data_IF_197510455352
#
_entry.id   IF_197510455352
#
_cell.length_a   1.000
_cell.length_b   1.000
_cell.length_c   1.000
_cell.angle_alpha   90.00
_cell.angle_beta   90.00
_cell.angle_gamma   90.00
#
_symmetry.space_group_name_H-M   'P 1'
#
loop_
_entity.id
_entity.type
_entity.pdbx_description
1 polymer ?
#
# COMPACT_ATOMS: atom_id res chain seq x y z
N UNK A 1 -33.36 1.59 10.72
CA UNK A 1 -32.75 0.08 10.52
C UNK A 1 -31.38 -0.57 11.66
N UNK A 2 -31.72 -1.23 12.66
CA UNK A 2 -31.03 -1.55 13.99
C UNK A 2 -30.05 -2.71 13.48
N UNK A 3 -28.86 -2.56 13.73
CA UNK A 3 -27.88 -3.56 13.07
C UNK A 3 -26.94 -4.15 14.71
N UNK A 4 -27.55 -4.94 15.06
CA UNK A 4 -27.05 -5.38 16.71
C UNK A 4 -25.35 -5.29 16.96
N UNK A 5 -24.61 -5.83 15.74
CA UNK A 5 -23.32 -5.74 15.75
C UNK A 5 -22.17 -6.13 14.46
N UNK A 6 -21.18 -6.01 14.46
CA UNK A 6 -20.56 -5.48 13.30
C UNK A 6 -19.89 -6.85 12.25
N UNK A 7 -21.07 -8.02 12.40
CA UNK A 7 -20.85 -8.99 11.73
C UNK A 7 -21.84 -9.62 11.46
N UNK A 8 -22.95 -9.79 11.91
CA UNK A 8 -23.95 -10.21 11.63
C UNK A 8 -24.92 -9.44 10.59
N UNK A 9 -25.92 -10.31 9.72
CA UNK A 9 -27.05 -9.85 8.59
C UNK A 9 -26.03 -9.25 7.47
N UNK A 10 -26.43 -7.93 7.37
CA UNK A 10 -26.26 -7.33 6.26
C UNK A 10 -24.65 -6.76 6.03
N UNK A 11 -23.92 -7.16 7.61
CA UNK A 11 -22.96 -6.27 7.47
C UNK A 11 -22.09 -7.98 7.58
N UNK A 12 -20.68 -7.64 7.87
CA UNK A 12 -19.66 -8.37 7.56
C UNK A 12 -18.03 -8.06 8.07
N UNK A 13 -17.86 -7.78 9.21
CA UNK A 13 -16.27 -7.33 10.22
C UNK A 13 -16.04 -7.97 11.08
N UNK A 14 -14.86 -7.74 11.74
CA UNK A 14 -14.64 -8.86 13.01
C UNK A 14 -13.04 -9.01 12.67
N UNK A 15 -12.17 -9.17 13.49
CA UNK A 15 -10.72 -9.90 13.34
C UNK A 15 -10.79 -11.20 13.91
N UNK A 16 -9.31 -11.55 14.60
CA UNK A 16 -8.10 -11.04 14.29
C UNK A 16 -8.12 -10.69 12.12
N UNK A 17 -7.40 -9.93 11.89
CA UNK A 17 -7.03 -9.41 10.61
C UNK A 17 -5.78 -10.07 10.71
N UNK A 18 -5.59 -10.90 9.61
CA UNK A 18 -4.18 -11.74 8.80
C UNK A 18 -4.00 -10.77 7.94
N UNK A 19 -2.43 -11.26 7.64
CA UNK A 19 -1.79 -10.45 6.22
C UNK A 19 -1.98 -11.77 5.24
N UNK A 20 -2.37 -10.83 4.24
CA UNK A 20 -3.03 -11.85 2.91
C UNK A 20 -2.47 -11.63 2.04
N UNK A 21 -2.51 -12.49 1.07
CA UNK A 21 -2.01 -12.41 -0.42
C UNK A 21 -3.13 -11.14 -1.00
N UNK A 22 -2.76 -10.14 -2.23
CA UNK A 22 -3.66 -9.09 -3.03
C UNK A 22 -4.75 -10.15 -3.27
N UNK A 23 -4.70 -11.22 -4.31
CA UNK A 23 -5.52 -11.87 -4.87
C UNK A 23 -6.79 -12.70 -3.40
N UNK A 24 -6.41 -13.06 -2.23
CA UNK A 24 -7.39 -13.58 -1.10
C UNK A 24 -7.79 -12.68 -0.97
N UNK A 25 -7.32 -11.05 -0.97
CA UNK A 25 -8.30 -10.05 -0.18
C UNK A 25 -9.51 -9.74 -1.46
N UNK A 26 -9.16 -9.86 -2.48
CA UNK A 26 -10.19 -10.01 -3.58
C UNK A 26 -11.58 -10.71 -3.78
N UNK A 27 -10.86 -12.53 -3.27
CA UNK A 27 -12.11 -13.17 -2.85
C UNK A 27 -12.62 -13.16 -1.93
N UNK A 28 -11.87 -12.93 -0.88
CA UNK A 28 -12.48 -12.61 0.39
C UNK A 28 -14.08 -11.56 0.30
N UNK A 29 -14.09 -10.95 -0.57
CA UNK A 29 -15.82 -9.64 -1.25
C UNK A 29 -16.70 -10.70 -1.66
N UNK A 30 -16.14 -11.66 -1.87
CA UNK A 30 -17.44 -12.52 -2.56
C UNK A 30 -18.69 -13.14 -2.17
N UNK A 31 -19.02 -12.04 -0.84
CA UNK A 31 -20.61 -11.88 -0.21
C UNK A 31 -20.83 -9.99 -0.25
N UNK A 32 -22.05 -10.84 -0.88
CA UNK A 32 -22.91 -9.14 -1.11
C UNK A 32 -23.30 -8.50 0.24
N UNK A 33 -22.03 -8.09 0.69
CA UNK A 33 -22.27 -7.49 2.40
C UNK A 33 -21.25 -6.23 2.28
N UNK A 34 -21.73 -5.60 3.43
CA UNK A 34 -21.09 -3.95 3.79
C UNK A 34 -20.14 -4.64 4.66
N UNK A 35 -18.81 -4.22 4.67
CA UNK A 35 -17.67 -4.65 5.37
C UNK A 35 -17.43 -3.54 6.26
N UNK A 36 -17.82 -4.00 7.78
CA UNK A 36 -17.68 -2.41 8.80
C UNK A 36 -16.27 -2.51 9.22
N UNK A 37 -15.94 -2.97 8.99
CA UNK A 37 -14.60 -3.44 9.59
C UNK A 37 -13.48 -3.76 8.58
N UNK A 38 -12.11 -3.59 8.12
CA UNK A 38 -10.83 -4.57 7.23
C UNK A 38 -10.46 -3.65 8.10
N UNK A 39 -9.11 -4.63 7.53
CA UNK A 39 -7.40 -4.25 7.74
C UNK A 39 -6.10 -5.05 7.91
N UNK A 40 -5.09 -5.25 8.04
CA UNK A 40 -4.35 -6.19 8.00
C UNK A 40 -2.91 -5.25 8.99
N UNK A 41 -2.50 -6.59 10.04
CA UNK A 41 -1.20 -5.90 10.59
C UNK A 41 -0.17 -4.79 9.81
N UNK A 42 -0.31 -4.16 10.55
CA UNK A 42 0.89 -2.79 10.22
C UNK A 42 1.71 -2.45 10.58
N UNK A 43 2.75 -1.82 10.59
CA UNK A 43 3.77 -1.71 11.18
C UNK A 43 3.86 0.01 10.77
N UNK A 44 4.42 0.66 11.75
CA UNK A 44 5.17 2.04 11.60
C UNK A 44 6.39 2.60 11.35
N UNK A 45 6.55 3.53 11.19
CA UNK A 45 7.88 3.83 10.52
C UNK A 45 8.81 3.68 11.46
N UNK A 46 10.22 3.23 10.70
CA UNK A 46 11.26 3.12 11.85
C UNK A 46 11.54 4.50 12.68
N UNK A 47 10.90 5.67 12.30
CA UNK A 47 11.71 6.51 13.65
C UNK A 47 10.38 6.71 14.35
N UNK A 48 8.89 6.10 14.03
CA UNK A 48 8.12 6.26 15.00
C UNK A 48 8.79 5.11 16.05
N UNK A 49 8.89 4.33 15.62
CA UNK A 49 8.96 2.30 16.37
C UNK A 49 10.27 3.14 17.48
N UNK A 50 11.32 3.80 17.18
CA UNK A 50 12.27 4.29 17.79
C UNK A 50 11.62 5.15 19.05
N UNK A 51 11.08 5.95 18.44
CA UNK A 51 10.27 6.91 19.89
C UNK A 51 9.29 5.88 20.47
N UNK A 52 8.63 4.96 19.89
CA UNK A 52 7.89 3.99 20.52
C UNK A 52 8.31 3.07 21.46
N UNK A 53 9.59 2.14 20.87
CA UNK A 53 10.42 1.12 21.75
C UNK A 53 11.52 1.51 22.51
N UNK A 54 11.87 3.12 22.15
CA UNK A 54 13.45 3.34 22.76
C UNK A 54 14.74 2.59 21.77
N UNK A 55 15.73 3.15 21.66
CA UNK A 55 16.84 3.01 20.96
C UNK A 55 17.42 1.78 21.40
N UNK A 56 17.49 1.69 22.88
CA UNK A 56 17.90 0.39 23.26
C UNK A 56 17.02 -0.96 23.89
N UNK A 57 15.91 -0.58 23.07
CA UNK A 57 15.32 -1.84 23.17
C UNK A 57 14.42 -2.31 22.06
N UNK A 58 14.30 -1.32 21.09
CA UNK A 58 14.02 -1.41 19.68
C UNK A 58 14.51 -3.06 18.96
N UNK A 59 15.88 -3.50 19.40
CA UNK A 59 16.73 -4.94 18.81
C UNK A 59 16.87 -6.33 20.00
N UNK A 60 16.58 -7.09 19.62
CA UNK A 60 16.45 -8.01 17.86
C UNK A 60 14.75 -7.60 17.34
N UNK A 61 14.60 -7.28 16.16
CA UNK A 61 13.46 -7.79 16.03
C UNK A 61 12.68 -8.70 16.31
N UNK A 62 11.23 -8.72 16.80
CA UNK A 62 10.37 -9.55 17.44
C UNK A 62 9.78 -10.62 16.43
N UNK A 63 10.68 -11.79 16.03
CA UNK A 63 10.22 -12.88 15.38
C UNK A 63 9.78 -14.12 16.42
N UNK A 64 9.67 -15.56 15.74
CA UNK A 64 9.15 -16.73 16.09
C UNK A 64 10.22 -16.92 17.43
N UNK A 65 12.03 -17.11 16.83
CA UNK A 65 12.96 -17.40 17.20
C UNK A 65 13.65 -16.70 17.89
N UNK A 66 13.28 -15.37 17.94
CA UNK A 66 14.39 -14.00 18.73
C UNK A 66 12.97 -13.25 19.34
N UNK A 67 12.33 -13.69 20.34
CA UNK A 67 10.83 -12.72 20.53
C UNK A 67 11.14 -11.83 21.23
N UNK A 68 10.61 -10.61 21.11
CA UNK A 68 11.39 -9.22 22.17
C UNK A 68 10.29 -8.91 22.37
N UNK A 69 9.87 -8.60 23.74
CA UNK A 69 8.56 -8.47 25.15
C UNK A 69 8.36 -7.59 24.65
N UNK A 70 8.51 -5.99 24.08
CA UNK A 70 8.90 -5.08 23.91
C UNK A 70 7.85 -4.61 22.86
N UNK A 71 7.83 -5.28 21.61
CA UNK A 71 7.06 -5.36 21.01
C UNK A 71 5.69 -5.74 21.31
N UNK A 72 5.43 -7.13 22.21
CA UNK A 72 3.97 -7.11 22.66
C UNK A 72 3.26 -6.16 23.66
N UNK A 73 4.43 -5.23 24.63
CA UNK A 73 3.89 -4.58 25.16
C UNK A 73 2.88 -3.44 24.23
N UNK A 74 3.21 -3.32 23.04
CA UNK A 74 3.13 -2.20 22.08
C UNK A 74 1.45 -2.60 21.28
N UNK A 75 1.46 -3.86 21.73
CA UNK A 75 0.04 -4.81 20.67
C UNK A 75 0.73 -5.68 19.24
N UNK A 76 2.23 -5.80 19.40
CA UNK A 76 2.89 -6.36 18.22
C UNK A 76 3.59 -7.52 18.52
N UNK A 77 2.95 -8.41 18.87
CA UNK A 77 3.43 -9.79 19.53
C UNK A 77 3.22 -10.92 18.51
N UNK A 78 3.97 -12.40 18.56
CA UNK A 78 4.09 -13.34 18.33
C UNK A 78 3.46 -14.58 18.90
N UNK A 79 3.26 -15.58 17.94
CA UNK A 79 2.67 -16.80 18.25
C UNK A 79 2.78 -17.32 19.56
N UNK A 80 3.07 -16.98 20.67
CA UNK A 80 2.86 -17.96 22.18
C UNK A 80 1.47 -17.57 22.73
N UNK A 81 1.00 -16.09 22.09
CA UNK A 81 -0.14 -15.62 22.89
C UNK A 81 -1.64 -15.99 22.25
N UNK A 82 -2.51 -16.41 23.45
CA UNK A 82 -3.61 -16.74 22.98
C UNK A 82 -4.68 -15.61 22.58
N UNK A 83 -3.82 -14.51 21.80
CA UNK A 83 -4.80 -13.57 21.56
C UNK A 83 -4.66 -13.07 19.92
N UNK A 84 -5.47 -12.38 19.35
CA UNK A 84 -6.00 -12.26 18.04
C UNK A 84 -4.51 -11.41 17.33
N UNK A 85 -3.64 -10.31 18.30
CA UNK A 85 -2.74 -10.05 17.59
C UNK A 85 -1.67 -10.94 17.54
N UNK A 86 -1.10 -11.70 18.28
CA UNK A 86 -0.24 -13.03 17.75
C UNK A 86 -0.13 -13.28 16.61
N UNK A 87 -1.21 -14.02 16.55
CA UNK A 87 -1.11 -14.77 15.00
C UNK A 87 -1.36 -13.45 13.91
N UNK A 88 -2.29 -12.70 14.20
CA UNK A 88 -1.68 -11.70 13.02
C UNK A 88 -0.28 -11.07 12.93
N UNK A 89 0.23 -10.32 14.00
CA UNK A 89 1.73 -10.34 13.83
C UNK A 89 2.49 -11.53 13.39
N UNK A 90 2.21 -12.86 13.24
CA UNK A 90 2.82 -13.99 12.59
C UNK A 90 2.35 -13.71 11.25
N UNK A 91 1.39 -13.49 10.89
CA UNK A 91 1.23 -14.19 9.58
C UNK A 91 1.94 -12.81 8.68
N UNK A 92 1.77 -11.57 9.44
CA UNK A 92 2.68 -10.39 8.31
C UNK A 92 3.97 -11.23 8.45
N UNK A 93 4.91 -11.23 9.35
CA UNK A 93 6.51 -11.71 9.37
C UNK A 93 6.74 -12.87 8.77
N UNK A 94 5.47 -13.37 8.35
CA UNK A 94 5.91 -15.27 7.41
C UNK A 94 5.90 -14.23 6.17
N UNK A 95 4.97 -13.22 5.87
CA UNK A 95 4.92 -12.87 4.30
C UNK A 95 5.85 -11.65 4.34
N UNK A 96 6.51 -11.05 5.36
CA UNK A 96 7.61 -10.20 4.99
C UNK A 96 9.13 -11.14 4.83
N UNK A 97 9.18 -12.56 5.35
CA UNK A 97 10.26 -13.40 5.12
C UNK A 97 9.93 -14.29 3.80
N UNK A 98 9.02 -14.37 3.16
CA UNK A 98 8.63 -14.96 2.09
C UNK A 98 8.90 -13.96 0.76
N UNK A 99 8.30 -12.48 1.52
CA UNK A 99 8.92 -11.08 0.31
C UNK A 99 10.77 -11.38 -0.05
N UNK A 100 10.97 -10.70 1.19
CA UNK A 100 12.46 -10.10 0.99
C UNK A 100 13.21 -11.33 2.01
N UNK A 101 13.03 -12.32 2.65
CA UNK A 101 13.95 -12.65 3.11
C UNK A 101 14.12 -12.59 4.91
N UNK A 102 14.51 -13.00 6.38
CA UNK A 102 14.92 -12.16 6.85
C UNK A 102 15.14 -11.37 7.80
N UNK A 103 14.79 -9.89 7.94
CA UNK A 103 15.07 -8.68 8.28
C UNK A 103 16.56 -8.68 9.11
N UNK A 104 17.44 -8.05 9.05
CA UNK A 104 18.54 -7.99 9.67
C UNK A 104 18.50 -7.38 11.17
N UNK A 105 17.74 -5.99 11.11
CA UNK A 105 17.52 -4.99 12.27
C UNK A 105 16.44 -4.56 12.14
N UNK A 106 15.96 -3.88 13.26
CA UNK A 106 14.67 -3.54 13.37
C UNK A 106 14.04 -2.24 12.29
N UNK A 107 15.64 -1.70 11.41
CA UNK A 107 15.53 -0.35 10.67
C UNK A 107 14.42 -1.17 8.89
N UNK A 108 15.25 -2.16 8.82
CA UNK A 108 15.19 -3.05 7.68
C UNK A 108 14.02 -3.64 7.86
N UNK A 109 13.23 -4.53 8.71
CA UNK A 109 11.96 -4.81 9.02
C UNK A 109 11.02 -3.82 8.61
N UNK A 110 10.98 -2.66 9.45
CA UNK A 110 10.02 -1.44 9.22
C UNK A 110 10.00 -1.04 7.51
N UNK A 111 11.27 -0.98 6.85
CA UNK A 111 11.36 -0.59 5.33
C UNK A 111 10.34 -1.95 4.62
N UNK A 112 10.98 -2.90 4.78
CA UNK A 112 10.36 -4.01 4.32
C UNK A 112 8.80 -4.22 4.55
N UNK A 113 8.29 -4.05 5.65
CA UNK A 113 6.87 -3.76 6.18
C UNK A 113 6.27 -2.44 5.42
N UNK A 114 6.48 -1.75 5.30
CA UNK A 114 5.94 -0.61 4.09
C UNK A 114 5.58 -1.08 2.58
N UNK A 115 6.35 -1.63 2.20
CA UNK A 115 5.99 -2.80 0.58
C UNK A 115 5.14 -3.77 1.29
N UNK A 116 4.89 -4.48 1.95
CA UNK A 116 3.35 -5.48 2.66
C UNK A 116 2.48 -4.56 2.35
N UNK A 117 2.30 -3.53 4.15
CA UNK A 117 1.55 -2.59 4.41
C UNK A 117 1.02 -1.62 2.70
N UNK A 118 1.58 -1.38 2.08
CA UNK A 118 0.67 -0.99 0.79
C UNK A 118 0.29 -1.73 0.07
N UNK A 119 0.65 -2.36 -0.47
CA UNK A 119 0.33 -3.33 -1.19
C UNK A 119 -1.26 -4.56 -0.90
N UNK A 120 -0.93 -4.60 0.76
CA UNK A 120 -1.80 -5.29 1.30
C UNK A 120 -3.22 -4.31 1.56
N UNK A 121 -3.13 -3.34 2.01
CA UNK A 121 -4.05 -1.66 1.88
C UNK A 121 -4.80 -1.45 0.92
N UNK A 122 -3.72 -1.41 -0.10
CA UNK A 122 -4.33 -1.19 -1.81
C UNK A 122 -5.36 -2.39 -2.01
N UNK A 123 -5.15 -3.59 -1.87
CA UNK A 123 -5.57 -4.41 -2.47
C UNK A 123 -6.96 -5.25 -1.44
N UNK A 124 -6.91 -4.55 0.15
CA UNK A 124 -8.26 -4.61 0.70
C UNK A 124 -9.54 -3.46 0.22
N UNK A 125 -8.76 -2.24 -0.59
CA UNK A 125 -9.88 -1.43 -1.08
C UNK A 125 -9.89 -1.50 -2.47
N UNK A 126 -8.95 -2.29 -3.17
CA UNK A 126 -9.35 -2.16 -4.34
C UNK A 126 -10.12 -3.28 -4.83
N UNK A 127 -10.26 -4.76 -4.13
CA UNK A 127 -11.48 -5.94 -4.25
C UNK A 127 -12.64 -5.39 -3.79
N UNK A 128 -13.04 -4.23 -3.74
CA UNK A 128 -14.33 -3.58 -3.20
C UNK A 128 -15.11 -3.28 -4.89
N UNK A 129 -14.73 -3.32 -5.81
CA UNK A 129 -14.57 -3.32 -7.17
C UNK A 129 -16.07 -4.77 -7.21
N UNK A 130 -15.48 -6.06 -6.52
CA UNK A 130 -16.16 -7.26 -6.37
C UNK A 130 -17.99 -7.05 -6.01
N UNK A 131 -17.98 -6.38 -5.69
CA UNK A 131 -19.29 -6.02 -5.30
C UNK A 131 -20.14 -5.05 -4.69
N UNK A 132 -19.22 -3.70 -5.39
CA UNK A 132 -19.81 -2.31 -4.86
C UNK A 132 -19.65 -1.83 -3.66
N UNK A 133 -20.09 -2.47 -2.36
CA UNK A 133 -20.46 -1.75 -1.20
C UNK A 133 -19.89 -1.52 -0.52
N UNK A 134 -20.02 -1.01 0.65
CA UNK A 134 -19.11 -0.13 1.43
C UNK A 134 -18.07 -0.93 2.43
N UNK A 135 -16.95 0.13 2.81
CA UNK A 135 -16.05 -0.45 3.56
C UNK A 135 -15.62 0.06 4.49
N UNK A 136 -15.43 -0.08 6.00
CA UNK A 136 -14.73 1.42 6.61
C UNK A 136 -13.69 0.30 7.09
N UNK A 137 -12.07 0.94 7.29
CA UNK A 137 -11.05 0.84 7.71
C UNK A 137 -11.09 0.07 9.15
N UNK A 138 -10.31 -0.54 9.73
CA UNK A 138 -9.75 -1.02 10.73
C UNK A 138 -8.10 -1.30 11.34
N UNK A 139 -7.37 -0.01 11.30
CA UNK A 139 -7.83 1.40 12.07
C UNK A 139 -7.25 2.22 11.34
N UNK A 140 -7.88 3.66 11.80
CA UNK A 140 -6.85 4.79 11.42
C UNK A 140 -6.14 4.84 12.45
N UNK A 141 -5.66 5.14 13.63
CA UNK A 141 -5.24 6.03 14.57
C UNK A 141 -5.41 4.97 16.11
N UNK A 142 -4.48 5.21 16.18
CA UNK A 142 -4.31 4.40 17.98
C UNK A 142 -4.49 5.61 18.50
N UNK A 143 -5.42 5.09 20.36
CA UNK A 143 -4.95 6.29 21.26
C UNK A 143 -3.94 5.98 22.28
N UNK A 144 -2.80 5.25 21.97
CA UNK A 144 -2.10 4.86 22.81
C UNK A 144 -0.66 4.30 21.72
N UNK A 145 0.50 4.45 21.70
CA UNK A 145 1.49 4.20 21.24
C UNK A 145 1.77 2.68 20.64
N UNK A 146 0.82 1.91 19.99
CA UNK A 146 0.56 0.69 20.18
C UNK A 146 0.99 0.33 18.46
N UNK A 147 1.29 -0.63 18.13
CA UNK A 147 1.61 -1.13 16.67
C UNK A 147 0.91 -2.23 15.92
N UNK A 148 -0.22 -1.97 15.09
CA UNK A 148 -1.25 -3.37 15.16
C UNK A 148 -2.00 -3.19 13.82
N UNK A 149 -2.61 -2.17 14.03
CA UNK A 149 -3.58 -1.81 12.55
C UNK A 149 -3.31 -0.63 11.69
N UNK A 150 -2.36 0.21 12.77
CA UNK A 150 -3.00 1.59 12.64
C UNK A 150 -2.11 1.99 10.99
N UNK A 151 -2.96 3.12 10.32
CA UNK A 151 -2.74 3.34 9.34
C UNK A 151 -1.55 4.91 9.43
N UNK A 152 -1.89 5.51 10.67
CA UNK A 152 -1.22 6.62 11.21
C UNK A 152 -1.48 6.25 12.77
N UNK A 153 -0.01 6.52 12.71
CA UNK A 153 0.54 5.72 14.16
C UNK A 153 0.01 7.47 15.23
N UNK A 154 0.79 6.80 16.49
CA UNK A 154 0.29 7.58 17.79
C UNK A 154 0.78 8.96 17.65
N UNK A 155 2.13 9.08 16.64
CA UNK A 155 3.09 10.36 16.16
C UNK A 155 1.98 11.05 15.30
N UNK A 156 1.25 10.83 14.62
CA UNK A 156 0.80 10.92 12.97
C UNK A 156 1.35 11.04 12.13
N UNK A 157 2.53 10.15 12.03
CA UNK A 157 3.24 9.74 11.19
C UNK A 157 2.42 8.81 10.30
N UNK A 158 2.01 8.88 8.57
CA UNK A 158 1.34 8.18 8.09
C UNK A 158 2.33 6.77 7.66
N UNK A 159 2.01 5.97 7.33
CA UNK A 159 2.77 4.85 6.76
C UNK A 159 2.09 4.17 5.71
N UNK A 160 2.63 3.34 4.85
CA UNK A 160 2.85 3.02 3.58
C UNK A 160 1.07 2.37 3.23
N UNK A 161 0.31 1.51 4.34
CA UNK A 161 -0.94 1.65 4.70
C UNK A 161 -1.97 2.48 4.13
N UNK A 162 -1.81 3.74 4.99
CA UNK A 162 -2.70 4.99 4.35
C UNK A 162 -2.28 5.19 2.84
N UNK A 163 -1.54 4.99 2.34
CA UNK A 163 -1.05 5.51 0.94
C UNK A 163 -1.80 4.53 0.17
N UNK A 164 -1.56 3.24 0.16
CA UNK A 164 -2.45 2.16 -0.54
C UNK A 164 -3.91 2.16 -0.39
N UNK A 165 -4.44 2.40 1.14
CA UNK A 165 -5.75 3.09 0.80
C UNK A 165 -6.54 4.42 0.09
N UNK A 166 -5.51 5.28 0.18
CA UNK A 166 -5.80 6.60 -0.47
C UNK A 166 -5.97 6.29 -1.90
N UNK A 167 -4.57 5.42 -2.55
CA UNK A 167 -4.49 5.31 -3.63
C UNK A 167 -5.86 4.23 -4.18
N UNK A 168 -6.40 3.08 -3.46
CA UNK A 168 -7.43 2.52 -3.69
C UNK A 168 -8.87 3.15 -3.87
N UNK A 169 -8.92 4.10 -2.98
CA UNK A 169 -10.49 4.95 -3.05
C UNK A 169 -10.39 6.44 -3.65
N UNK A 170 -9.49 6.64 -4.88
CA UNK A 170 -9.87 7.24 -5.96
C UNK A 170 -11.13 6.86 -6.49
N UNK A 171 -12.08 8.08 -6.80
CA UNK A 171 -13.29 8.36 -7.21
C UNK A 171 -13.39 7.50 -8.53
N UNK A 172 -12.20 8.26 -9.61
CA UNK A 172 -12.19 7.27 -10.59
C UNK A 172 -10.92 6.93 -10.62
N UNK A 173 -10.57 4.96 -10.70
CA UNK A 173 -9.44 4.48 -10.67
C UNK A 173 -9.35 3.46 -11.81
N UNK A 174 -8.31 3.55 -12.31
CA UNK A 174 -7.57 2.32 -12.79
C UNK A 174 -7.12 0.88 -11.86
N UNK A 175 -7.09 -0.65 -11.89
CA UNK A 175 -6.79 -1.40 -10.78
C UNK A 175 -6.59 -2.70 -12.24
N UNK A 176 -5.31 -3.65 -11.47
CA UNK A 176 -5.23 -4.62 -11.50
C UNK A 176 -5.90 -5.48 -11.09
N UNK A 177 -6.95 -6.56 -11.49
CA UNK A 177 -7.80 -7.60 -10.72
C UNK A 177 -6.63 -8.64 -11.06
N UNK A 178 -6.34 -9.41 -9.76
CA UNK A 178 -5.62 -10.07 -9.31
C UNK A 178 -6.41 -12.01 -9.56
N UNK A 179 -7.60 -11.92 -9.66
CA UNK A 179 -9.04 -12.95 -9.38
C UNK A 179 -8.86 -13.36 -11.13
N UNK A 180 -8.78 -12.55 -11.81
CA UNK A 180 -9.43 -12.72 -13.41
C UNK A 180 -7.87 -12.20 -13.99
N UNK A 181 -6.91 -11.72 -13.50
CA UNK A 181 -5.94 -10.69 -14.31
C UNK A 181 -6.21 -10.01 -15.28
N UNK A 182 -7.63 -9.22 -15.54
CA UNK A 182 -7.79 -8.23 -15.92
C UNK A 182 -7.69 -7.07 -15.42
N UNK A 183 -7.11 -5.72 -16.76
CA UNK A 183 -7.19 -4.31 -16.23
C UNK A 183 -8.79 -3.96 -16.07
N UNK A 184 -9.34 -3.29 -14.89
CA UNK A 184 -10.14 -2.55 -14.49
C UNK A 184 -10.15 -0.77 -14.52
N UNK A 185 -11.24 -0.50 -14.72
CA UNK A 185 -11.53 0.99 -14.29
C UNK A 185 -13.12 0.81 -13.76
N UNK A 186 -12.94 1.76 -12.48
CA UNK A 186 -13.88 1.95 -11.61
C UNK A 186 -13.98 3.49 -11.35
N UNK A 187 -15.23 3.18 -11.90
CA UNK A 187 -15.94 4.49 -11.51
C UNK A 187 -17.09 4.61 -10.52
N UNK A 188 -16.78 5.89 -9.35
CA UNK A 188 -17.55 5.67 -8.00
C UNK A 188 -18.10 7.19 -8.28
N UNK A 189 -17.94 8.05 -9.25
CA UNK A 189 -19.21 8.83 -9.23
C UNK A 189 -20.41 8.95 -9.55
N UNK A 190 -20.93 9.64 -8.92
CA UNK A 190 -22.49 10.07 -9.59
C UNK A 190 -22.94 10.53 -10.93
N UNK A 191 -21.92 10.09 -11.72
CA UNK A 191 -21.92 10.77 -13.31
C UNK A 191 -21.23 9.79 -14.09
N UNK A 192 -21.61 9.93 -15.57
CA UNK A 192 -20.96 9.25 -16.26
C UNK A 192 -19.63 9.85 -16.70
N UNK A 193 -18.15 9.04 -16.86
CA UNK A 193 -16.85 9.39 -17.47
C UNK A 193 -17.20 8.96 -19.31
N UNK A 194 -16.40 9.55 -20.08
CA UNK A 194 -16.18 9.28 -21.55
C UNK A 194 -15.42 9.68 -22.40
N UNK A 195 -14.83 8.94 -23.08
CA UNK A 195 -13.62 9.33 -23.92
C UNK A 195 -12.25 8.94 -23.52
N UNK A 196 -12.28 8.00 -22.36
CA UNK A 196 -11.44 7.35 -21.60
C UNK A 196 -10.44 6.74 -22.72
N UNK A 197 -8.92 6.10 -22.42
CA UNK A 197 -8.24 5.53 -22.64
C UNK A 197 -7.38 4.94 -21.26
N UNK A 198 -7.47 3.94 -20.92
CA UNK A 198 -7.16 2.99 -20.40
C UNK A 198 -5.44 2.26 -20.99
N UNK A 199 -4.39 2.32 -19.89
CA UNK A 199 -3.64 1.64 -20.59
C UNK A 199 -3.07 0.98 -19.63
N UNK A 200 -1.91 -0.33 -19.61
CA UNK A 200 -1.38 -1.18 -18.77
C UNK A 200 0.06 -1.39 -19.87
N UNK A 201 1.18 -1.29 -18.84
CA UNK A 201 2.26 -1.76 -19.66
C UNK A 201 3.20 -2.85 -18.68
N UNK A 202 3.93 -3.56 -18.90
CA UNK A 202 4.84 -4.43 -18.07
C UNK A 202 6.42 -4.47 -17.87
N UNK A 203 6.91 -3.97 -17.27
CA UNK A 203 8.39 -3.87 -16.94
C UNK A 203 8.91 -4.75 -16.76
N UNK A 204 10.24 -5.32 -16.67
CA UNK A 204 11.07 -6.10 -16.07
C UNK A 204 11.79 -5.09 -14.94
N UNK A 205 12.11 -5.89 -14.19
CA UNK A 205 12.46 -5.19 -12.85
C UNK A 205 13.83 -3.90 -13.34
N UNK A 206 14.54 -4.39 -14.02
CA UNK A 206 15.32 -3.46 -15.15
C UNK A 206 15.24 -2.01 -15.42
N UNK A 207 13.70 -2.10 -15.37
CA UNK A 207 13.23 -1.04 -16.28
C UNK A 207 12.79 -1.39 -17.88
N UNK A 208 13.24 -2.37 -18.56
CA UNK A 208 12.98 -2.47 -19.84
C UNK A 208 11.60 -2.80 -20.26
N UNK A 209 10.39 -2.23 -21.07
CA UNK A 209 9.43 -2.66 -21.63
C UNK A 209 9.29 -3.95 -22.38
N UNK A 210 8.12 -4.52 -21.62
CA UNK A 210 8.01 -5.75 -22.13
C UNK A 210 6.81 -6.43 -23.10
N UNK A 211 5.50 -5.33 -22.69
CA UNK A 211 4.30 -5.72 -23.32
C UNK A 211 3.60 -3.99 -22.91
N UNK A 212 2.79 -3.73 -23.78
CA UNK A 212 1.71 -3.02 -23.48
C UNK A 212 0.34 -2.88 -24.22
N UNK A 213 -0.55 -2.33 -23.61
CA UNK A 213 -1.93 -2.58 -24.75
C UNK A 213 -2.92 -1.42 -24.04
N UNK A 214 -3.45 -0.53 -24.62
CA UNK A 214 -4.36 0.35 -24.47
C UNK A 214 -6.23 0.00 -25.05
N UNK A 215 -6.79 0.40 -24.30
CA UNK A 215 -8.18 0.71 -24.92
C UNK A 215 -8.91 1.88 -24.75
N UNK A 216 -10.05 2.28 -25.18
CA UNK A 216 -10.67 3.36 -25.26
C UNK A 216 -12.15 2.67 -24.63
N UNK A 217 -12.65 3.86 -23.54
CA UNK A 217 -13.44 3.22 -23.03
C UNK A 217 -14.57 4.55 -22.45
N UNK A 218 -15.97 4.44 -22.56
CA UNK A 218 -16.76 4.72 -21.21
C UNK A 218 -17.24 4.38 -20.45
N UNK A 219 -18.00 5.50 -19.49
CA UNK A 219 -18.05 4.36 -18.02
C UNK A 219 -19.28 4.78 -17.48
N UNK A 220 -19.75 4.33 -17.07
CA UNK A 220 -21.11 4.81 -15.99
C UNK A 220 -20.99 5.27 -14.93
N UNK A 221 -22.03 5.69 -14.51
CA UNK A 221 -21.87 6.11 -12.80
C UNK A 221 -22.09 4.66 -12.12
N UNK A 222 -21.31 4.85 -10.75
CA UNK A 222 -21.15 3.80 -10.05
C UNK A 222 -21.17 1.98 -10.92
N UNK A 223 -19.87 2.03 -11.70
CA UNK A 223 -19.67 1.19 -12.67
C UNK A 223 -18.37 0.52 -12.78
N UNK A 224 -17.82 -0.41 -12.49
CA UNK A 224 -16.79 -1.04 -13.07
C UNK A 224 -16.88 -1.86 -14.17
N UNK A 225 -15.92 -1.74 -15.54
CA UNK A 225 -15.41 -2.13 -16.96
C UNK A 225 -13.64 -2.58 -16.69
N UNK A 226 -14.30 -4.07 -17.05
CA UNK A 226 -13.03 -5.29 -17.34
C UNK A 226 -12.66 -4.25 -18.93
N UNK A 227 -11.01 -3.83 -18.70
CA UNK A 227 -10.79 -3.74 -19.92
C UNK A 227 -10.47 -4.37 -21.09
N UNK A 228 -9.34 -5.25 -20.70
CA UNK A 228 -8.89 -6.65 -21.35
C UNK A 228 -8.18 -7.05 -20.26
N UNK A 229 -7.33 -8.21 -20.34
CA UNK A 229 -6.72 -9.21 -19.93
C UNK A 229 -5.26 -8.62 -19.77
N UNK A 230 -4.99 -8.73 -18.62
CA UNK A 230 -2.97 -8.37 -18.39
C UNK A 230 -2.13 -10.21 -19.02
N UNK A 231 -1.86 -10.24 -20.40
CA UNK A 231 -0.89 -11.09 -20.77
C UNK A 231 0.35 -10.64 -20.48
N UNK A 232 1.23 -11.92 -19.62
CA UNK A 232 2.22 -11.70 -19.54
C UNK A 232 3.40 -12.52 -20.19
N UNK A 233 3.98 -11.93 -20.39
CA UNK A 233 4.87 -12.39 -21.33
C UNK A 233 5.96 -13.75 -20.51
N UNK A 234 6.56 -14.73 -21.64
CA UNK A 234 7.25 -15.14 -20.67
C UNK A 234 8.80 -14.54 -20.22
N UNK A 235 9.11 -13.49 -21.27
CA UNK A 235 10.44 -12.68 -21.04
C UNK A 235 10.37 -11.86 -19.72
N UNK A 236 9.63 -12.24 -18.65
CA UNK A 236 9.22 -11.07 -18.11
C UNK A 236 10.36 -11.87 -17.04
N UNK A 237 11.22 -10.97 -15.91
CA UNK A 237 11.72 -11.00 -14.98
C UNK A 237 11.42 -11.60 -13.89
N UNK A 238 11.61 -12.33 -12.80
CA UNK A 238 11.41 -13.09 -11.56
C UNK A 238 10.54 -12.17 -10.53
N UNK A 239 10.76 -10.66 -10.42
CA UNK A 239 10.07 -9.42 -10.16
C UNK A 239 10.03 -8.42 -11.35
N UNK A 240 8.58 -8.12 -11.87
CA UNK A 240 8.37 -7.72 -12.56
C UNK A 240 7.27 -6.48 -12.38
N UNK A 241 6.83 -5.49 -13.06
CA UNK A 241 6.05 -4.08 -12.64
C UNK A 241 4.86 -3.93 -13.91
N UNK A 242 4.15 -3.62 -12.81
CA UNK A 242 2.83 -3.40 -14.33
C UNK A 242 2.47 -1.74 -13.56
N UNK A 243 2.45 -1.34 -14.72
CA UNK A 243 1.81 0.44 -14.51
C UNK A 243 0.75 0.69 -15.12
N UNK A 244 0.01 1.24 -14.77
CA UNK A 244 -1.24 1.67 -15.34
C UNK A 244 -1.11 3.30 -15.20
N UNK A 245 -2.30 3.70 -16.45
CA UNK A 245 -2.39 5.23 -16.74
C UNK A 245 -4.16 5.40 -16.92
N UNK A 246 -4.78 5.91 -16.65
CA UNK A 246 -6.01 6.34 -17.49
C UNK A 246 -6.03 7.75 -17.51
N UNK A 247 -6.31 8.01 -18.93
CA UNK A 247 -6.26 9.82 -19.73
C UNK A 247 -7.59 9.53 -19.91
N UNK A 248 -8.02 11.12 -20.04
CA UNK A 248 -9.58 11.79 -20.95
C UNK A 248 -9.06 11.93 -22.20
N UNK A 249 -9.87 11.95 -23.09
CA UNK A 249 -9.61 13.11 -24.16
C UNK A 249 -8.17 13.81 -24.57
N UNK A 250 -7.82 14.14 -23.67
CA UNK A 250 -7.19 15.26 -24.04
C UNK A 250 -5.56 14.63 -23.77
N UNK A 251 -5.73 13.44 -23.15
CA UNK A 251 -4.86 12.82 -22.36
C UNK A 251 -3.86 13.36 -21.69
N UNK A 252 -4.86 14.28 -20.60
CA UNK A 252 -4.46 14.44 -18.82
C UNK A 252 -4.41 13.57 -18.22
N UNK A 253 -3.93 13.01 -17.71
CA UNK A 253 -3.78 11.22 -16.15
C UNK A 253 -4.89 11.88 -15.31
N UNK A 254 -5.94 11.16 -15.45
CA UNK A 254 -6.91 10.93 -14.45
C UNK A 254 -6.65 10.03 -13.00
N UNK A 255 -6.24 8.73 -13.48
CA UNK A 255 -5.56 7.56 -12.76
C UNK A 255 -4.17 6.96 -12.86
N UNK A 256 -3.93 6.42 -12.41
CA UNK A 256 -2.50 5.40 -12.22
C UNK A 256 -2.82 4.63 -11.60
N UNK A 257 -1.75 3.65 -11.49
CA UNK A 257 -1.23 2.69 -10.42
C UNK A 257 -0.24 1.83 -10.94
N UNK A 258 0.50 1.30 -9.69
CA UNK A 258 1.71 0.55 -9.84
C UNK A 258 2.52 -0.78 -9.29
N UNK A 259 2.09 -1.45 -9.97
CA UNK A 259 2.49 -2.84 -8.94
C UNK A 259 3.70 -3.56 -9.55
N UNK A 260 4.39 -3.42 -8.07
CA UNK A 260 5.26 -5.31 -8.37
C UNK A 260 4.83 -6.39 -7.84
N UNK A 261 4.90 -7.54 -8.65
CA UNK A 261 4.77 -8.57 -9.10
C UNK A 261 5.95 -9.50 -9.28
N UNK A 262 5.91 -11.02 -8.33
CA UNK A 262 6.87 -11.76 -8.51
C UNK A 262 6.21 -12.91 -9.42
N UNK A 263 6.97 -14.01 -10.20
CA UNK A 263 6.78 -14.94 -10.89
C UNK A 263 6.15 -16.35 -9.97
N UNK A 264 6.67 -16.21 -8.40
CA UNK A 264 6.49 -17.08 -7.74
C UNK A 264 5.32 -15.71 -6.74
N UNK A 265 4.00 -15.79 -6.31
CA UNK A 265 3.79 -15.00 -5.47
C UNK A 265 4.07 -14.58 -4.36
N UNK A 266 4.07 -13.35 -4.09
CA UNK A 266 4.42 -12.62 -2.96
C UNK A 266 6.43 -13.36 -2.87
N UNK A 267 7.04 -13.40 -3.93
CA UNK A 267 8.73 -13.81 -3.80
C UNK A 267 9.02 -11.97 -4.37
N UNK A 268 9.84 -11.20 -3.39
CA UNK A 268 10.46 -10.04 -4.23
C UNK A 268 11.62 -10.10 -3.90
N UNK A 269 12.83 -10.92 -3.40
CA UNK A 269 13.70 -11.43 -3.32
C UNK A 269 14.76 -10.45 -4.47
N UNK A 270 14.39 -10.58 -5.50
CA UNK A 270 15.11 -10.21 -6.61
C UNK A 270 15.03 -8.90 -6.81
N UNK A 271 14.20 -7.82 -6.13
CA UNK A 271 14.34 -6.55 -5.69
C UNK A 271 15.29 -6.14 -5.03
N UNK A 272 16.00 -6.79 -4.10
CA UNK A 272 16.81 -6.42 -3.03
C UNK A 272 18.14 -6.59 -3.83
N UNK A 273 18.27 -6.99 -5.62
CA UNK A 273 19.68 -6.73 -6.00
C UNK A 273 19.57 -5.73 -6.69
N UNK A 274 18.67 -4.52 -7.14
CA UNK A 274 18.41 -3.86 -7.56
C UNK A 274 19.74 -2.40 -7.81
N UNK A 275 20.00 -1.95 -8.65
CA UNK A 275 21.29 -0.99 -8.34
C UNK A 275 20.52 0.05 -7.66
N UNK A 276 21.64 0.86 -6.37
CA UNK A 276 20.91 2.15 -5.76
C UNK A 276 20.70 2.93 -7.28
N UNK A 277 19.70 3.63 -7.16
CA UNK A 277 19.31 5.17 -8.14
C UNK A 277 20.06 6.19 -6.98
N UNK A 278 20.34 7.46 -7.59
CA UNK A 278 19.88 8.60 -6.91
C UNK A 278 19.15 9.62 -7.85
N UNK A 279 18.24 9.79 -7.08
CA UNK A 279 16.79 10.76 -7.54
C UNK A 279 17.47 12.39 -7.27
N UNK A 280 17.50 13.11 -8.04
CA UNK A 280 17.12 14.57 -8.42
C UNK A 280 16.42 14.94 -7.47
N UNK A 281 16.34 16.27 -6.61
CA UNK A 281 15.11 16.65 -6.08
C UNK A 281 15.21 18.08 -6.19
N UNK A 282 13.84 18.56 -6.54
CA UNK A 282 13.91 20.28 -6.24
C UNK A 282 13.15 20.52 -5.26
N UNK A 283 13.44 21.20 -4.46
CA UNK A 283 12.43 21.02 -3.25
C UNK A 283 12.50 22.95 -3.50
N UNK A 284 10.68 23.40 -3.13
CA UNK A 284 10.42 24.92 -2.88
C UNK A 284 9.79 24.87 -1.73
N UNK A 285 10.09 26.41 -0.69
CA UNK A 285 9.19 25.92 0.28
C UNK A 285 8.72 27.48 0.83
N UNK A 286 7.82 27.44 0.96
CA UNK A 286 6.32 28.58 0.77
C UNK A 286 5.76 28.72 2.33
N UNK A 287 5.86 29.77 2.99
CA UNK A 287 5.05 30.30 3.93
C UNK A 287 3.73 30.99 3.60
N UNK A 288 2.82 30.57 4.01
CA UNK A 288 1.33 30.70 3.35
C UNK A 288 0.16 30.84 4.91
N UNK A 289 0.18 31.97 5.84
CA UNK A 289 -0.03 32.14 7.03
C UNK A 289 0.34 31.52 8.20
N UNK A 290 -0.26 30.64 9.12
CA UNK A 290 -0.03 29.71 10.12
C UNK A 290 0.66 28.77 9.27
N UNK A 291 0.88 27.90 7.91
CA UNK A 291 1.29 26.96 7.31
C UNK A 291 2.56 27.15 6.03
N UNK A 292 3.13 25.93 5.97
CA UNK A 292 4.28 25.88 4.89
C UNK A 292 3.40 25.10 4.31
N UNK A 293 3.66 25.32 2.60
CA UNK A 293 3.58 24.67 1.47
C UNK A 293 4.81 24.27 0.51
N UNK A 294 5.40 22.93 0.91
CA UNK A 294 6.27 22.23 0.98
C UNK A 294 6.43 21.54 -0.66
N UNK A 295 6.64 22.12 -1.92
CA UNK A 295 6.73 21.39 -3.15
C UNK A 295 8.06 20.56 -3.40
N UNK A 296 7.82 19.26 -3.54
CA UNK A 296 9.24 18.33 -3.94
C UNK A 296 8.81 17.92 -4.95
N UNK A 297 9.59 18.01 -6.47
CA UNK A 297 9.94 18.07 -8.19
C UNK A 297 10.56 16.40 -7.47
N UNK A 298 10.73 15.23 -7.75
CA UNK A 298 11.76 14.16 -7.66
C UNK A 298 11.98 13.62 -9.28
N UNK A 299 13.17 13.64 -9.82
CA UNK A 299 13.35 13.26 -10.58
C UNK A 299 14.48 11.55 -10.77
N UNK A 300 13.88 10.75 -11.37
CA UNK A 300 15.08 9.64 -11.57
C UNK A 300 15.39 9.51 -13.22
N UNK A 301 17.14 9.32 -12.98
CA UNK A 301 17.45 10.13 -14.47
C UNK A 301 18.19 8.29 -15.30
N UNK A 302 17.76 7.71 -13.98
CA UNK A 302 18.24 5.94 -14.15
C UNK A 302 17.01 4.80 -14.85
N UNK A 303 17.36 4.17 -16.07
CA UNK A 303 16.31 3.65 -16.39
C UNK A 303 15.88 2.35 -15.13
N UNK A 304 16.65 2.00 -14.28
CA UNK A 304 16.13 1.48 -12.90
C UNK A 304 15.11 2.31 -12.25
N UNK A 305 14.12 1.68 -12.16
CA UNK A 305 12.87 2.43 -10.92
C UNK A 305 13.21 2.70 -9.86
N UNK A 306 13.27 3.94 -9.19
CA UNK A 306 13.34 4.19 -7.50
C UNK A 306 11.81 3.69 -7.45
N UNK A 307 12.20 2.74 -6.28
CA UNK A 307 10.78 2.43 -5.20
C UNK A 307 10.56 2.75 -4.17
N UNK A 308 9.45 2.62 -3.91
CA UNK A 308 9.03 3.44 -1.82
C UNK A 308 10.10 4.45 -1.64
N UNK A 309 9.83 5.51 -2.52
CA UNK A 309 10.27 7.08 -2.43
C UNK A 309 9.35 7.53 -0.75
N UNK A 310 10.30 7.38 -0.10
CA UNK A 310 9.18 8.57 1.26
C UNK A 310 9.94 9.90 1.34
N UNK A 311 9.19 10.90 1.63
CA UNK A 311 9.36 11.85 1.96
C UNK A 311 9.27 12.24 3.12
N UNK A 312 9.87 12.81 4.04
CA UNK A 312 10.49 13.42 5.26
C UNK A 312 10.60 14.60 5.79
N UNK A 313 9.50 15.71 6.38
CA UNK A 313 10.02 17.16 7.03
C UNK A 313 10.38 16.88 8.12
N UNK A 314 11.74 17.41 8.45
CA UNK A 314 12.05 17.77 9.60
C UNK A 314 12.73 18.69 10.06
N UNK A 315 13.18 19.29 11.42
CA UNK A 315 13.66 20.62 11.45
C UNK A 315 15.48 20.68 11.17
N UNK A 316 15.68 21.49 10.28
CA UNK A 316 16.95 21.50 10.11
C UNK A 316 18.20 21.47 10.68
N UNK A 317 17.99 21.93 12.27
CA UNK A 317 18.89 21.74 13.51
C UNK A 317 18.68 20.86 14.31
N UNK A 318 17.42 20.29 14.66
CA UNK A 318 16.94 19.03 15.12
C UNK A 318 17.23 17.67 14.72
N UNK A 319 16.81 17.65 13.33
CA UNK A 319 16.95 16.67 12.78
C UNK A 319 15.31 16.33 12.65
N UNK A 320 14.73 16.38 13.76
CA UNK A 320 13.49 15.46 14.30
C UNK A 320 12.36 15.86 13.48
N UNK A 321 11.87 14.91 13.09
CA UNK A 321 10.16 14.91 12.25
C UNK A 321 9.50 15.78 12.48
N UNK A 322 9.23 16.96 11.65
CA UNK A 322 7.84 17.40 11.96
C UNK A 322 6.51 17.16 11.42
N UNK A 323 5.55 16.92 12.72
CA UNK A 323 4.29 16.25 12.10
C UNK A 323 3.19 16.83 13.20
N UNK A 324 2.23 17.10 12.52
CA UNK A 324 1.50 15.99 11.42
C UNK A 324 2.06 16.92 9.71
N UNK A 325 1.81 15.87 9.38
CA UNK A 325 2.12 16.73 7.66
C UNK A 325 1.42 15.89 6.98
N UNK A 326 0.57 16.96 6.10
CA UNK A 326 -0.33 16.58 4.75
C UNK A 326 0.46 16.45 3.61
N UNK A 327 0.33 14.83 3.07
CA UNK A 327 0.78 14.81 1.72
C UNK A 327 -0.16 14.80 0.47
N UNK A 328 -0.09 15.48 -0.33
CA UNK A 328 -1.04 16.06 -1.52
C UNK A 328 -1.10 14.52 -2.42
N UNK A 329 -0.04 13.81 -2.63
CA UNK A 329 0.39 12.63 -3.83
C UNK A 329 0.49 11.53 -2.81
N UNK A 330 0.78 10.40 -3.45
CA UNK A 330 1.44 9.39 -3.43
C UNK A 330 2.87 9.09 -3.19
N UNK A 331 3.33 8.83 -2.12
CA UNK A 331 4.90 8.79 -2.43
C UNK A 331 5.70 8.01 -2.24
N UNK A 332 4.67 6.62 -2.02
CA UNK A 332 5.52 5.17 -2.51
C UNK A 332 5.15 4.71 -4.21
N UNK A 333 4.90 5.56 -5.05
CA UNK A 333 5.15 4.86 -6.90
C UNK A 333 5.94 5.51 -6.93
N UNK A 334 6.71 4.74 -8.40
CA UNK A 334 7.72 4.89 -9.01
C UNK A 334 7.14 5.42 -10.23
N UNK A 335 6.90 6.98 -9.86
CA UNK A 335 6.44 7.61 -10.98
C UNK A 335 7.79 8.45 -11.62
N UNK A 336 8.99 8.14 -11.29
CA UNK A 336 10.14 8.32 -11.72
C UNK A 336 10.39 7.55 -13.14
N UNK A 337 9.96 7.76 -14.46
CA UNK A 337 9.97 7.17 -15.65
C UNK A 337 9.76 8.37 -16.93
#
# INVERSE_FOLDING_TARGET
YYISNSAMGVVSGGGPYRALSPKSYFQSYGHDKFHSERGMPNVMNYESMLLTFGTDKIEPVNTSETPNPVYGLHDYTLGGGKGSSAQAASSFNDMIEKAFGRPRDAKQFAEWAQWINYDGYRAIFEGRSEHRRGMLLWMSHSAWPSMVWQTYDYYFDPNAAYFGCKKASEPLHIQWNPLRDDIEVVNYHAFDRTGLTATASLFNQDGTLQWTRETKLDIKEDQTVACFPLEQPETLSDTYFIKLSLTDSDGKQLSDNFYWRGKEDGNYKSLLQLPKVSVCKNVTVKKTGKEWLIRAVLKNEARTPALMLRLKVAGEKSGRMLLPVFYSCLLYTSDAA
#
